data_IF_527698895518
#
_entry.id   IF_527698895518
#
_cell.length_a   1.000
_cell.length_b   1.000
_cell.length_c   1.000
_cell.angle_alpha   90.00
_cell.angle_beta   90.00
_cell.angle_gamma   90.00
#
_symmetry.space_group_name_H-M   'P 1'
#
loop_
_entity.id
_entity.type
_entity.pdbx_description
1 polymer ?
#
# COMPACT_ATOMS: atom_id res chain seq x y z
N UNK A 1 24.65 -18.71 21.25
CA UNK A 1 23.66 -19.41 20.18
C UNK A 1 21.98 -18.29 20.11
N UNK A 2 21.39 -18.23 21.07
CA UNK A 2 20.25 -17.50 21.21
C UNK A 2 19.82 -15.84 20.30
N UNK A 3 21.16 -15.42 20.90
CA UNK A 3 21.26 -13.97 19.94
C UNK A 3 21.81 -14.14 18.62
N UNK A 4 21.79 -15.09 17.58
CA UNK A 4 22.58 -14.94 16.31
C UNK A 4 21.00 -15.37 15.95
N UNK A 5 20.20 -16.56 16.57
CA UNK A 5 18.96 -16.77 16.07
C UNK A 5 17.86 -15.30 15.84
N UNK A 6 17.93 -14.73 16.91
CA UNK A 6 16.84 -13.62 17.30
C UNK A 6 17.72 -12.55 16.31
N UNK A 7 18.94 -12.35 15.83
CA UNK A 7 19.46 -11.61 14.80
C UNK A 7 18.59 -11.66 13.51
N UNK A 8 19.25 -12.75 13.38
CA UNK A 8 18.31 -13.39 11.95
C UNK A 8 17.02 -13.22 11.31
N UNK A 9 16.18 -13.25 12.54
CA UNK A 9 14.91 -13.33 12.82
C UNK A 9 14.30 -11.73 12.24
N UNK A 10 14.89 -10.76 13.15
CA UNK A 10 15.46 -9.27 13.08
C UNK A 10 15.62 -8.91 11.55
N UNK A 11 16.87 -8.94 10.77
CA UNK A 11 16.95 -9.09 10.00
C UNK A 11 16.03 -9.61 8.61
N UNK A 12 15.53 -10.54 8.61
CA UNK A 12 14.56 -11.25 7.89
C UNK A 12 13.23 -10.13 7.91
N UNK A 13 12.66 -9.99 9.41
CA UNK A 13 11.72 -9.00 9.26
C UNK A 13 11.98 -7.29 8.83
N UNK A 14 13.17 -7.15 9.03
CA UNK A 14 13.53 -5.74 8.24
C UNK A 14 13.36 -5.64 6.76
N UNK A 15 13.77 -7.17 6.41
CA UNK A 15 13.70 -7.09 4.73
C UNK A 15 12.38 -7.18 3.97
N UNK A 16 11.47 -7.97 4.81
CA UNK A 16 9.99 -8.14 4.25
C UNK A 16 9.18 -6.97 4.86
N UNK A 17 9.29 -5.94 5.90
CA UNK A 17 8.98 -4.55 5.67
C UNK A 17 9.74 -3.70 4.49
N UNK A 18 10.60 -3.79 4.17
CA UNK A 18 11.14 -3.55 3.11
C UNK A 18 10.51 -3.45 1.45
N UNK A 19 10.43 -4.87 1.51
CA UNK A 19 9.22 -5.27 1.05
C UNK A 19 7.85 -4.69 1.09
N UNK A 20 7.46 -5.01 2.18
CA UNK A 20 5.72 -4.03 2.10
C UNK A 20 5.98 -2.66 1.65
N UNK A 21 6.90 -2.08 2.51
CA UNK A 21 7.33 -0.65 1.45
C UNK A 21 7.20 -0.76 0.73
N UNK A 22 7.89 -1.36 -0.29
CA UNK A 22 7.89 -1.40 -1.87
C UNK A 22 6.52 -1.44 -2.36
N UNK A 23 5.81 -2.44 -2.26
CA UNK A 23 4.39 -2.90 -2.86
C UNK A 23 3.59 -1.38 -2.51
N UNK A 24 3.83 -1.18 -1.31
CA UNK A 24 2.76 0.27 -1.12
C UNK A 24 2.88 0.95 -2.06
N UNK A 25 4.43 1.68 -2.60
CA UNK A 25 4.69 2.82 -3.24
C UNK A 25 4.08 2.49 -4.40
N UNK A 26 4.46 1.09 -5.15
CA UNK A 26 3.90 0.29 -6.80
C UNK A 26 2.45 0.39 -6.74
N UNK A 27 1.54 -0.36 -5.80
CA UNK A 27 0.77 0.12 -5.33
C UNK A 27 -0.20 1.34 -5.75
N UNK A 28 0.41 2.45 -5.10
CA UNK A 28 -0.17 3.66 -5.18
C UNK A 28 0.44 4.35 -6.36
N UNK A 29 1.57 4.33 -6.69
CA UNK A 29 1.78 4.74 -8.35
C UNK A 29 0.59 4.18 -9.57
N UNK A 30 0.61 2.80 -9.49
CA UNK A 30 -0.71 2.56 -10.56
C UNK A 30 -2.25 3.07 -9.86
N UNK A 31 -2.64 3.49 -8.61
CA UNK A 31 -3.95 3.70 -8.15
C UNK A 31 -3.51 5.40 -9.01
N UNK A 32 -2.51 6.29 -8.77
CA UNK A 32 -2.06 7.41 -8.99
C UNK A 32 -2.35 7.61 -10.82
N UNK A 33 -1.77 6.91 -11.48
CA UNK A 33 -1.94 6.76 -12.60
C UNK A 33 -2.87 6.16 -13.71
N UNK A 34 -3.98 5.29 -12.78
CA UNK A 34 -5.02 4.81 -13.11
C UNK A 34 -6.10 6.42 -13.14
N UNK A 35 -6.20 6.75 -11.89
CA UNK A 35 -6.80 8.18 -10.98
C UNK A 35 -6.40 9.17 -12.14
N UNK A 36 -5.63 9.30 -12.46
CA UNK A 36 -5.28 10.32 -13.72
C UNK A 36 -5.85 9.85 -15.09
N UNK A 37 -5.64 8.49 -15.50
CA UNK A 37 -6.44 8.36 -16.65
C UNK A 37 -7.85 8.60 -16.65
N UNK A 38 -8.49 8.03 -15.45
CA UNK A 38 -9.74 8.66 -15.22
C UNK A 38 -10.09 9.98 -15.55
N UNK A 39 -9.13 10.85 -15.09
CA UNK A 39 -9.34 12.49 -15.27
C UNK A 39 -9.36 13.18 -16.53
N UNK A 40 -8.76 12.31 -17.36
CA UNK A 40 -7.60 13.08 -18.80
C UNK A 40 -8.74 12.60 -19.87
N UNK A 41 -9.02 13.69 -20.52
CA UNK A 41 -9.75 12.63 -22.10
C UNK A 41 -8.76 12.47 -22.63
N UNK A 42 -9.35 11.05 -23.76
CA UNK A 42 -10.51 10.70 -23.94
C UNK A 42 -10.89 9.58 -22.90
N UNK A 43 -9.79 9.50 -22.07
CA UNK A 43 -10.08 8.05 -21.22
C UNK A 43 -11.53 8.51 -20.23
N UNK A 44 -11.41 9.72 -19.34
CA UNK A 44 -12.82 10.20 -18.55
C UNK A 44 -14.04 10.47 -19.23
N UNK A 45 -13.83 10.30 -20.63
CA UNK A 45 -15.21 9.82 -21.16
C UNK A 45 -15.67 8.36 -21.45
N UNK A 46 -14.68 7.47 -21.76
CA UNK A 46 -15.24 5.96 -21.34
C UNK A 46 -15.50 5.81 -20.35
N UNK A 47 -14.25 6.24 -18.86
CA UNK A 47 -14.64 5.91 -17.49
C UNK A 47 -16.35 6.31 -17.15
N UNK A 48 -16.93 7.73 -17.71
CA UNK A 48 -18.08 8.15 -17.25
C UNK A 48 -18.99 7.53 -18.09
N UNK A 49 -18.60 6.55 -18.91
CA UNK A 49 -19.52 5.64 -20.35
C UNK A 49 -19.57 4.22 -19.34
N UNK A 50 -18.74 4.13 -18.60
CA UNK A 50 -18.73 2.03 -17.98
C UNK A 50 -18.32 3.09 -16.35
N UNK A 51 -18.98 3.50 -15.96
CA UNK A 51 -18.58 4.03 -14.16
C UNK A 51 -17.84 3.40 -13.59
N UNK A 52 -16.58 3.60 -14.43
CA UNK A 52 -14.95 3.53 -13.77
C UNK A 52 -14.72 4.66 -12.74
N UNK A 53 -14.69 4.50 -11.20
CA UNK A 53 -14.36 5.25 -10.20
C UNK A 53 -13.14 5.11 -10.15
N UNK A 54 -12.43 6.52 -9.43
CA UNK A 54 -11.42 6.69 -8.78
C UNK A 54 -11.30 5.62 -7.58
N UNK A 55 -9.55 4.92 -7.45
CA UNK A 55 -9.41 4.23 -6.68
C UNK A 55 -8.62 5.12 -5.16
N UNK A 56 -8.96 4.36 -4.08
CA UNK A 56 -8.53 5.03 -3.00
C UNK A 56 -7.08 4.72 -2.67
N UNK A 57 -5.47 5.78 -2.29
CA UNK A 57 -4.42 5.09 -1.66
C UNK A 57 -4.78 4.35 -0.87
N UNK A 58 -3.39 3.14 -1.19
CA UNK A 58 -2.88 2.29 0.47
C UNK A 58 -2.57 3.60 1.21
N UNK A 59 -3.17 3.64 2.25
CA UNK A 59 -2.22 4.08 3.02
C UNK A 59 -2.68 3.55 4.34
N UNK A 60 -1.82 3.72 5.76
CA UNK A 60 -1.76 3.01 7.14
C UNK A 60 -2.06 4.85 7.52
N UNK A 61 -2.86 4.62 8.72
CA UNK A 61 -3.70 5.47 9.84
C UNK A 61 -2.27 5.60 10.69
N UNK A 62 -1.61 7.28 10.66
CA UNK A 62 -0.75 7.15 11.57
C UNK A 62 -1.41 7.58 13.23
N UNK A 63 -2.16 6.80 13.03
CA UNK A 63 -3.46 6.84 14.74
C UNK A 63 -2.68 5.68 15.25
N UNK A 64 -2.22 5.96 16.82
CA UNK A 64 -2.05 4.75 17.48
C UNK A 64 -2.83 3.57 17.31
N UNK A 65 -2.24 2.13 16.87
CA UNK A 65 -2.82 1.30 16.52
C UNK A 65 -3.59 0.40 17.88
N UNK A 66 -5.07 0.70 17.26
CA UNK A 66 -6.09 0.55 18.86
C UNK A 66 -5.82 -1.05 19.20
N UNK A 67 -4.44 -1.22 20.10
CA UNK A 67 -3.78 -2.60 20.24
C UNK A 67 -4.65 -2.66 21.93
N UNK A 68 -6.13 -2.45 21.56
CA UNK A 68 -7.42 -3.47 22.90
C UNK A 68 -6.29 -4.97 22.80
N UNK A 69 -5.76 -5.19 22.93
CA UNK A 69 -5.58 -6.74 23.18
C UNK A 69 -5.94 -7.12 24.43
N UNK A 70 -7.02 -7.70 23.84
CA UNK A 70 -7.73 -8.70 24.91
C UNK A 70 -7.00 -10.12 25.00
N UNK A 71 -6.79 -10.11 25.76
CA UNK A 71 -5.72 -11.60 26.23
C UNK A 71 -7.00 -12.22 27.55
#
# INVERSE_FOLDING_TARGET
KTSESVNRLMDATTSIEDEIARHRYTYNNIVQEYNTMADVVPSSMVASMFSFKKMDYLEFEEGEPSLRWEA
#
